data_IF_456323072398
#
_entry.id   IF_456323072398
#
_cell.length_a   1.000
_cell.length_b   1.000
_cell.length_c   1.000
_cell.angle_alpha   90.00
_cell.angle_beta   90.00
_cell.angle_gamma   90.00
#
_symmetry.space_group_name_H-M   'P 1'
#
loop_
_entity.id
_entity.type
_entity.pdbx_description
1 polymer ?
#
# COMPACT_ATOMS: atom_id res chain seq x y z
N UNK A 1 2.57 5.69 17.58
CA UNK A 1 3.77 6.97 17.77
C UNK A 1 2.73 8.33 17.74
N UNK A 2 2.37 8.37 16.60
CA UNK A 2 2.05 9.67 15.25
C UNK A 2 0.83 10.35 16.56
N UNK A 3 -0.25 9.25 16.56
CA UNK A 3 -1.51 10.03 17.51
C UNK A 3 -0.86 10.79 18.56
N UNK A 4 -0.16 9.99 19.50
CA UNK A 4 0.48 10.03 20.56
C UNK A 4 1.03 11.32 20.68
N UNK A 5 1.98 11.39 19.62
CA UNK A 5 2.49 12.84 19.39
C UNK A 5 1.68 13.83 19.27
N UNK A 6 0.91 13.94 18.29
CA UNK A 6 -0.30 14.72 17.75
C UNK A 6 -1.22 15.62 18.96
N UNK A 7 -2.04 14.66 20.07
CA UNK A 7 -3.00 14.65 21.15
C UNK A 7 -2.10 15.45 22.24
N UNK A 8 -0.67 15.42 22.11
CA UNK A 8 0.07 16.02 23.54
C UNK A 8 0.48 17.67 23.40
N UNK A 9 0.24 18.05 21.88
CA UNK A 9 0.32 19.50 21.86
C UNK A 9 -0.84 19.92 21.22
N UNK A 10 -2.06 18.93 21.23
CA UNK A 10 -3.12 19.45 20.92
C UNK A 10 -3.86 18.54 21.39
N UNK A 11 -4.50 18.83 22.99
CA UNK A 11 -5.15 18.05 23.35
C UNK A 11 -6.67 18.00 23.33
N UNK A 12 -7.09 18.95 22.55
CA UNK A 12 -8.67 19.00 22.13
C UNK A 12 -9.06 17.75 21.46
N UNK A 13 -7.85 17.17 20.84
CA UNK A 13 -8.18 15.35 20.10
C UNK A 13 -7.67 14.42 21.04
N UNK A 14 -7.65 14.64 22.25
CA UNK A 14 -7.97 13.80 23.22
C UNK A 14 -8.57 11.91 23.15
N UNK A 15 -9.62 12.41 22.60
CA UNK A 15 -10.38 11.33 22.19
C UNK A 15 -9.79 11.03 20.44
N UNK A 16 -9.39 9.79 20.49
CA UNK A 16 -8.58 9.62 19.23
C UNK A 16 -9.66 9.23 17.88
N UNK A 17 -10.67 9.04 17.93
CA UNK A 17 -11.63 9.03 17.13
C UNK A 17 -11.47 10.47 16.40
N UNK A 18 -11.58 11.32 16.85
CA UNK A 18 -11.70 12.42 16.67
C UNK A 18 -10.38 13.03 15.41
N UNK A 19 -9.30 12.12 15.50
CA UNK A 19 -8.20 12.42 14.67
C UNK A 19 -8.52 11.11 13.07
N UNK A 20 -9.99 10.75 12.98
CA UNK A 20 -9.93 10.41 11.88
C UNK A 20 -10.21 11.29 10.26
N UNK A 21 -9.15 10.77 9.35
CA UNK A 21 -9.46 11.89 8.16
C UNK A 21 -8.34 12.67 8.26
N UNK A 22 -8.63 13.74 7.58
CA UNK A 22 -8.03 14.92 8.12
C UNK A 22 -8.72 15.99 8.99
N UNK A 23 -7.56 15.53 10.08
CA UNK A 23 -8.20 16.19 11.25
C UNK A 23 -7.67 17.72 11.62
N UNK A 24 -8.23 18.94 11.99
CA UNK A 24 -7.64 20.22 12.12
C UNK A 24 -6.88 20.45 13.28
N UNK A 25 -5.89 19.99 12.95
CA UNK A 25 -5.05 20.12 14.07
C UNK A 25 -3.82 21.29 13.50
N UNK A 26 -3.37 22.34 14.97
CA UNK A 26 -2.63 23.56 14.89
C UNK A 26 -1.63 23.32 14.82
N UNK A 27 -0.91 22.25 16.08
CA UNK A 27 0.40 22.12 16.10
C UNK A 27 0.91 21.19 15.91
N UNK A 28 1.98 21.21 15.57
CA UNK A 28 3.17 20.12 15.34
C UNK A 28 2.97 19.14 15.95
N UNK A 29 3.43 17.16 16.12
CA UNK A 29 3.38 16.59 17.09
C UNK A 29 4.95 16.93 17.93
N UNK A 30 4.68 16.44 19.27
CA UNK A 30 6.62 16.26 19.80
C UNK A 30 7.01 15.43 18.34
N UNK A 31 8.68 16.00 18.50
CA UNK A 31 9.61 15.31 18.24
C UNK A 31 9.45 14.06 18.08
N UNK A 32 9.39 13.31 16.66
CA UNK A 32 9.26 12.05 16.51
C UNK A 32 10.71 11.47 15.22
N UNK A 33 11.42 10.61 16.63
CA UNK A 33 12.37 9.73 16.30
C UNK A 33 11.83 8.43 15.61
N UNK A 34 12.06 8.38 14.15
CA UNK A 34 11.10 6.97 13.65
C UNK A 34 12.48 5.81 13.24
N UNK A 35 12.72 4.54 13.57
CA UNK A 35 13.56 3.64 12.87
C UNK A 35 12.43 2.57 12.18
N UNK A 36 11.66 1.90 10.93
CA UNK A 36 11.17 1.49 10.52
C UNK A 36 11.97 0.01 10.99
N UNK A 37 11.21 -0.91 11.65
CA UNK A 37 11.42 -2.07 11.25
C UNK A 37 10.95 -2.92 10.25
N UNK A 38 10.58 -2.92 9.19
CA UNK A 38 9.37 -3.37 8.52
C UNK A 38 10.06 -2.82 6.62
N UNK A 39 9.37 -3.03 5.59
CA UNK A 39 10.16 -2.57 4.62
C UNK A 39 8.47 -2.44 4.01
N UNK A 40 7.85 -1.76 3.83
CA UNK A 40 6.43 -1.70 3.63
C UNK A 40 5.89 -0.48 3.86
N UNK A 41 5.37 0.16 5.03
CA UNK A 41 4.61 1.11 5.46
C UNK A 41 5.00 2.51 4.99
N UNK A 42 5.94 2.88 5.03
CA UNK A 42 6.67 4.11 4.91
C UNK A 42 6.36 4.68 6.24
N UNK A 43 5.93 4.58 7.18
CA UNK A 43 5.17 5.04 8.21
C UNK A 43 6.32 6.34 9.14
N UNK A 44 7.61 6.12 8.65
CA UNK A 44 8.94 6.99 8.89
C UNK A 44 8.68 8.61 8.05
N UNK A 45 8.01 8.42 6.90
CA UNK A 45 8.31 9.58 6.09
C UNK A 45 6.59 10.14 5.33
N UNK A 46 5.64 9.27 6.20
CA UNK A 46 4.44 9.80 5.72
C UNK A 46 3.52 10.70 6.32
N UNK A 47 2.80 11.21 6.20
CA UNK A 47 1.42 12.40 6.72
C UNK A 47 0.13 11.43 7.14
N UNK A 48 0.25 9.98 7.59
CA UNK A 48 -0.81 9.38 7.23
C UNK A 48 -0.09 7.95 8.74
N UNK A 49 -1.49 7.69 9.31
CA UNK A 49 -1.10 6.58 10.48
C UNK A 49 -2.45 5.87 10.45
N UNK A 50 -2.81 4.71 10.83
CA UNK A 50 -3.97 3.78 10.95
C UNK A 50 -4.16 2.92 12.20
N UNK A 51 -5.48 3.33 12.90
CA UNK A 51 -6.28 2.97 14.04
C UNK A 51 -6.93 2.11 13.65
N UNK A 52 -6.80 1.06 14.03
CA UNK A 52 -8.36 0.14 14.50
C UNK A 52 -9.46 0.40 15.49
N UNK A 53 -10.13 0.84 15.21
CA UNK A 53 -11.73 0.99 15.94
C UNK A 53 -12.02 -0.41 16.21
N UNK A 54 -12.30 -0.82 17.34
CA UNK A 54 -12.25 -2.16 17.24
C UNK A 54 -14.41 -2.18 17.56
N UNK A 55 -15.03 -1.14 18.41
CA UNK A 55 -15.98 -1.31 18.76
C UNK A 55 -16.73 -0.76 17.08
N UNK A 56 -16.64 -0.34 16.26
CA UNK A 56 -17.40 -0.12 14.93
C UNK A 56 -16.10 -1.23 13.59
N UNK A 57 -15.05 -1.93 14.08
CA UNK A 57 -14.88 -2.81 13.00
C UNK A 57 -14.35 -1.98 11.68
N UNK A 58 -13.29 -0.91 11.93
CA UNK A 58 -13.25 0.43 11.13
C UNK A 58 -11.59 0.30 11.13
N UNK A 59 -11.17 0.42 10.18
CA UNK A 59 -9.69 0.95 10.05
C UNK A 59 -10.08 2.78 10.05
N UNK A 60 -9.58 3.28 10.96
CA UNK A 60 -9.34 4.66 11.06
C UNK A 60 -8.18 5.47 10.36
N UNK A 61 -8.31 5.67 9.19
CA UNK A 61 -7.13 6.75 8.62
C UNK A 61 -6.84 8.06 9.07
N UNK A 62 -5.81 7.94 9.26
CA UNK A 62 -6.11 9.43 9.80
C UNK A 62 -5.01 10.09 9.35
N UNK A 63 -4.55 11.38 8.40
CA UNK A 63 -4.00 12.54 8.06
C UNK A 63 -3.47 13.61 8.56
N UNK A 64 -2.43 13.45 8.74
CA UNK A 64 -2.37 14.77 9.26
C UNK A 64 -0.61 15.44 9.36
N UNK A 65 -0.53 16.33 8.69
CA UNK A 65 1.15 16.82 7.58
C UNK A 65 1.68 17.79 9.27
N UNK A 66 0.79 17.65 10.25
CA UNK A 66 2.08 18.27 11.63
C UNK A 66 2.53 16.75 12.12
N UNK A 67 2.71 15.78 11.81
CA UNK A 67 2.23 14.55 12.34
C UNK A 67 4.08 13.41 11.62
N UNK A 68 4.43 14.30 10.86
CA UNK A 68 5.84 13.53 9.44
C UNK A 68 6.81 13.62 11.19
N UNK A 69 7.40 12.24 10.87
CA UNK A 69 8.67 12.38 11.98
C UNK A 69 9.60 13.14 11.49
N UNK A 70 10.42 13.71 12.77
CA UNK A 70 11.15 15.14 12.73
C UNK A 70 12.57 14.40 12.11
N UNK A 71 12.95 13.21 12.51
CA UNK A 71 13.97 12.15 11.63
C UNK A 71 13.82 11.02 11.45
N UNK A 72 13.89 10.13 10.27
CA UNK A 72 13.72 8.30 9.91
C UNK A 72 14.95 8.30 10.06
N UNK A 73 15.71 7.06 10.67
CA UNK A 73 16.91 6.60 10.56
C UNK A 73 16.62 4.76 9.95
N UNK A 74 16.39 4.98 8.68
CA UNK A 74 16.34 3.64 7.65
C UNK A 74 17.53 2.48 8.26
N UNK A 75 17.67 2.11 8.86
CA UNK A 75 18.81 0.78 8.98
C UNK A 75 17.86 -0.48 8.75
N UNK A 76 18.68 -1.20 7.55
CA UNK A 76 18.09 -2.37 6.99
C UNK A 76 18.19 -3.69 8.04
N UNK A 77 19.51 -3.20 8.95
CA UNK A 77 19.61 -4.59 10.02
C UNK A 77 18.53 -4.69 11.41
N UNK A 78 17.97 -3.70 11.31
CA UNK A 78 16.80 -4.24 12.19
C UNK A 78 15.60 -4.73 11.26
N UNK A 79 15.81 -4.96 9.78
CA UNK A 79 14.57 -6.04 9.27
C UNK A 79 15.31 -7.61 9.28
N UNK A 80 16.86 -7.89 9.12
CA UNK A 80 17.34 -9.25 9.45
C UNK A 80 16.46 -10.29 9.97
N UNK A 81 15.28 -10.25 10.90
CA UNK A 81 15.10 -10.45 11.82
C UNK A 81 13.41 -11.15 11.44
N UNK A 82 13.02 -10.38 10.29
CA UNK A 82 11.98 -10.44 9.67
C UNK A 82 11.54 -11.53 9.25
N UNK A 83 10.54 -12.40 9.40
CA UNK A 83 10.04 -13.73 8.92
C UNK A 83 9.86 -13.41 7.23
N UNK A 84 9.99 -14.48 6.74
CA UNK A 84 9.62 -14.48 5.19
C UNK A 84 8.35 -14.32 4.42
N UNK A 85 7.37 -14.62 5.62
CA UNK A 85 5.72 -13.98 5.33
C UNK A 85 5.83 -12.35 5.33
N UNK A 86 6.23 -12.25 6.17
CA UNK A 86 5.91 -10.56 6.90
C UNK A 86 6.81 -9.83 5.85
N UNK A 87 8.08 -10.42 5.54
CA UNK A 87 9.37 -9.67 4.62
C UNK A 87 8.61 -9.39 3.07
N UNK A 88 7.49 -10.78 2.81
CA UNK A 88 6.87 -10.72 1.31
C UNK A 88 6.06 -9.94 1.41
N UNK A 89 4.88 -9.75 2.92
CA UNK A 89 3.75 -9.27 2.39
C UNK A 89 3.74 -7.45 2.74
N UNK A 90 4.46 -7.16 3.50
CA UNK A 90 5.24 -5.71 3.66
C UNK A 90 5.97 -4.97 2.66
N UNK A 91 6.50 -5.75 1.53
CA UNK A 91 7.49 -5.41 0.37
C UNK A 91 6.48 -5.28 -0.95
N UNK A 92 4.87 -6.50 -0.56
CA UNK A 92 3.97 -6.20 -1.98
C UNK A 92 3.16 -5.12 -1.66
N UNK A 93 2.85 -5.10 0.16
CA UNK A 93 2.32 -3.71 0.29
C UNK A 93 2.94 -2.23 -0.19
N UNK A 94 4.49 -2.15 0.00
CA UNK A 94 4.87 -1.11 -0.43
C UNK A 94 5.10 -1.06 -2.58
N UNK A 95 5.13 -2.39 -2.64
CA UNK A 95 5.09 -2.41 -4.63
C UNK A 95 3.31 -1.35 -4.30
N UNK A 96 2.13 -2.12 -3.83
CA UNK A 96 1.19 -1.62 -3.68
C UNK A 96 1.13 -0.04 -3.77
N UNK A 97 2.14 0.59 -2.48
CA UNK A 97 1.96 1.93 -2.09
C UNK A 97 2.40 2.29 -3.70
N UNK A 98 3.55 1.89 -4.66
CA UNK A 98 4.32 2.35 -5.62
C UNK A 98 3.19 2.56 -6.67
N UNK A 99 2.44 1.50 -6.95
CA UNK A 99 1.70 1.28 -7.81
C UNK A 99 0.41 2.19 -7.98
N UNK A 100 -0.14 2.10 -6.88
CA UNK A 100 -0.95 2.93 -6.68
C UNK A 100 -1.02 4.38 -6.65
N UNK A 101 -0.08 4.62 -6.17
CA UNK A 101 0.43 6.24 -6.29
C UNK A 101 0.99 6.71 -7.44
N UNK A 102 1.56 5.69 -8.50
CA UNK A 102 1.84 6.08 -9.56
C UNK A 102 0.63 6.13 -10.37
N UNK A 103 -0.69 5.67 -10.46
CA UNK A 103 -1.85 5.61 -11.02
C UNK A 103 -3.00 6.56 -10.52
N UNK A 104 -3.15 6.72 -9.18
CA UNK A 104 -3.68 7.74 -8.32
C UNK A 104 -4.43 8.99 -9.32
N UNK A 105 -5.28 9.35 -9.08
CA UNK A 105 -5.59 10.75 -9.91
C UNK A 105 -5.08 11.76 -9.16
N UNK A 106 -4.07 11.91 -8.23
CA UNK A 106 -3.49 12.69 -7.22
C UNK A 106 -2.42 13.33 -8.21
N UNK A 107 -1.78 11.41 -8.97
CA UNK A 107 -0.42 11.70 -9.53
C UNK A 107 0.07 13.22 -10.25
N UNK A 108 1.22 13.11 -10.20
CA UNK A 108 2.23 14.16 -11.61
C UNK A 108 3.51 13.79 -11.26
N UNK A 109 4.33 14.45 -12.27
CA UNK A 109 5.49 14.14 -12.73
C UNK A 109 6.45 14.10 -11.32
N UNK A 110 6.22 14.65 -10.21
CA UNK A 110 7.11 14.11 -9.54
C UNK A 110 7.29 13.40 -8.51
N UNK A 111 5.85 12.71 -8.08
CA UNK A 111 5.25 11.44 -7.74
C UNK A 111 5.93 10.28 -8.87
N UNK A 112 5.49 10.55 -9.67
CA UNK A 112 5.62 9.73 -10.91
C UNK A 112 7.20 9.03 -10.46
N UNK A 113 8.40 9.66 -10.31
CA UNK A 113 9.84 9.77 -10.55
C UNK A 113 10.33 8.69 -9.68
N UNK A 114 9.35 9.30 -8.39
CA UNK A 114 9.55 7.98 -6.49
C UNK A 114 9.44 7.23 -6.91
N UNK A 115 8.15 6.92 -7.70
CA UNK A 115 6.96 5.64 -7.53
C UNK A 115 7.77 4.55 -8.53
N UNK A 116 8.18 5.05 -9.93
CA UNK A 116 8.88 3.88 -10.77
C UNK A 116 9.90 4.08 -10.17
N UNK A 117 10.84 4.64 -9.48
CA UNK A 117 12.13 3.99 -8.88
C UNK A 117 11.74 2.92 -7.61
N UNK A 118 10.86 3.53 -6.93
CA UNK A 118 10.40 2.28 -5.57
C UNK A 118 10.01 0.47 -6.58
N UNK A 119 9.14 1.06 -7.45
CA UNK A 119 8.95 -0.42 -8.55
C UNK A 119 9.72 -1.17 -8.84
N UNK A 120 10.87 -0.59 -9.19
CA UNK A 120 12.03 -0.70 -9.94
C UNK A 120 12.77 -1.87 -8.90
N UNK A 121 12.97 -1.02 -7.50
CA UNK A 121 14.02 -1.56 -6.64
C UNK A 121 12.95 -2.68 -5.93
N UNK A 122 11.99 -2.58 -5.92
CA UNK A 122 11.10 -3.97 -5.15
C UNK A 122 11.15 -5.10 -6.21
N UNK A 123 11.18 -4.48 -7.26
CA UNK A 123 10.98 -5.86 -8.60
C UNK A 123 12.27 -6.37 -8.92
N UNK A 124 13.58 -5.95 -7.90
CA UNK A 124 14.68 -6.13 -8.04
C UNK A 124 15.15 -6.77 -6.68
N UNK A 125 14.59 -6.99 -5.51
CA UNK A 125 15.20 -6.90 -4.61
C UNK A 125 14.27 -7.47 -3.87
N UNK A 126 12.65 -7.61 -3.59
CA UNK A 126 12.22 -8.11 -2.86
C UNK A 126 12.04 -10.27 -2.62
N UNK A 127 12.25 -10.69 -4.10
CA UNK A 127 12.41 -12.07 -4.07
C UNK A 127 13.55 -12.21 -3.16
N UNK A 128 14.90 -11.69 -3.48
CA UNK A 128 15.93 -11.81 -2.79
C UNK A 128 15.84 -11.40 -0.98
N UNK A 129 15.20 -10.35 -0.49
CA UNK A 129 14.98 -10.31 0.54
C UNK A 129 14.40 -11.45 1.21
N UNK A 130 13.32 -12.22 0.71
CA UNK A 130 12.60 -13.29 1.20
C UNK A 130 13.21 -14.36 1.59
N UNK A 131 14.26 -14.92 0.55
CA UNK A 131 15.03 -15.54 0.39
C UNK A 131 15.83 -16.01 0.89
N UNK A 132 16.84 -14.74 1.24
CA UNK A 132 18.16 -14.47 1.69
C UNK A 132 18.13 -13.58 2.63
N UNK A 133 17.39 -13.66 3.80
CA UNK A 133 16.60 -12.72 4.94
C UNK A 133 18.28 -11.44 5.55
N UNK A 134 19.13 -12.22 5.62
CA UNK A 134 20.41 -11.31 5.99
C UNK A 134 21.04 -10.71 4.33
N UNK A 135 20.73 -10.89 3.27
CA UNK A 135 21.42 -10.42 2.41
C UNK A 135 21.46 -8.72 2.38
N UNK A 136 22.24 -8.06 2.57
CA UNK A 136 22.38 -6.75 2.97
C UNK A 136 21.84 -5.79 1.67
N UNK A 137 22.61 -6.30 0.49
CA UNK A 137 22.10 -5.44 -0.20
C UNK A 137 20.51 -5.58 -0.76
N UNK A 138 20.23 -6.66 -0.86
CA UNK A 138 18.40 -6.82 -0.83
C UNK A 138 17.52 -6.12 0.02
N UNK A 139 18.20 -6.42 1.35
CA UNK A 139 17.49 -5.51 2.39
C UNK A 139 17.68 -3.65 2.66
N UNK A 140 18.69 -3.50 2.18
CA UNK A 140 18.42 -2.12 1.99
C UNK A 140 18.32 -1.66 0.71
N UNK A 141 18.06 -2.39 -0.66
CA UNK A 141 16.92 -2.17 -1.50
C UNK A 141 15.89 -1.82 -1.51
N UNK A 142 15.28 -2.87 -0.67
CA UNK A 142 14.04 -2.83 0.35
C UNK A 142 13.37 -1.53 0.77
N UNK A 143 14.55 -1.62 2.27
CA UNK A 143 13.96 -0.68 3.19
C UNK A 143 13.93 0.88 2.55
N UNK A 144 15.36 1.26 0.90
CA UNK A 144 15.23 2.21 0.69
C UNK A 144 13.80 2.44 -0.24
N UNK A 145 13.17 1.32 -1.01
CA UNK A 145 12.69 1.16 -2.07
C UNK A 145 11.10 1.74 -1.57
N UNK A 146 10.36 1.30 0.07
CA UNK A 146 9.56 1.39 0.79
C UNK A 146 9.47 3.07 1.20
N UNK A 147 10.54 3.31 1.47
CA UNK A 147 10.86 4.77 2.01
C UNK A 147 10.48 6.16 0.86
N UNK A 148 11.13 5.26 -0.44
CA UNK A 148 10.80 6.22 -1.61
C UNK A 148 9.47 6.51 -2.41
N UNK A 149 8.79 5.02 -2.26
CA UNK A 149 7.17 5.33 -2.24
C UNK A 149 6.54 5.97 -1.40
N UNK A 150 6.90 6.31 -0.18
CA UNK A 150 6.31 6.56 1.15
C UNK A 150 6.85 8.38 0.87
N UNK A 151 7.61 8.64 0.08
CA UNK A 151 7.73 9.96 -0.18
C UNK A 151 6.60 10.34 -1.43
N UNK A 152 6.32 9.74 -2.35
CA UNK A 152 5.64 9.94 -3.33
C UNK A 152 4.17 9.56 -2.80
N UNK A 153 3.10 8.40 -2.24
CA UNK A 153 1.99 8.34 -1.79
C UNK A 153 1.52 9.03 -1.29
N UNK A 154 2.17 9.44 -0.19
CA UNK A 154 1.92 9.99 1.09
C UNK A 154 1.52 11.92 0.72
N UNK A 155 1.71 12.19 -0.92
CA UNK A 155 1.59 13.63 -1.11
C UNK A 155 0.48 13.30 -2.30
N UNK A 156 0.18 12.00 -2.61
CA UNK A 156 -0.68 12.00 -3.70
C UNK A 156 -2.07 11.24 -3.61
N UNK A 157 -1.71 10.18 -2.59
CA UNK A 157 -2.91 9.56 -2.09
C UNK A 157 -3.17 7.89 -3.00
N UNK A 158 -3.55 6.93 -2.51
CA UNK A 158 -3.71 6.08 -3.01
C UNK A 158 -4.99 5.34 -3.89
N UNK A 159 -5.71 4.36 -3.86
CA UNK A 159 -6.69 3.93 -4.52
C UNK A 159 -7.71 3.08 -3.82
N UNK A 160 -8.35 2.13 -5.19
CA UNK A 160 -9.20 0.51 -4.50
C UNK A 160 -8.62 -0.14 -3.99
N UNK A 161 -7.36 -0.28 -4.18
CA UNK A 161 -6.67 -1.76 -3.31
C UNK A 161 -6.77 -1.76 -1.89
N UNK A 162 -6.08 -0.15 -1.33
CA UNK A 162 -6.36 -0.27 -0.02
C UNK A 162 -7.74 0.15 0.06
N UNK A 163 -8.40 0.91 -0.51
CA UNK A 163 -10.27 0.84 0.01
C UNK A 163 -10.95 -0.51 0.59
N UNK A 164 -10.17 -1.41 -0.68
CA UNK A 164 -10.62 -2.89 -0.31
C UNK A 164 -10.18 -3.84 0.42
N UNK A 165 -8.94 -3.48 0.47
CA UNK A 165 -7.43 -4.07 1.68
C UNK A 165 -8.00 -3.73 3.05
N UNK A 166 -8.55 -2.73 3.28
CA UNK A 166 -8.93 -2.32 4.60
C UNK A 166 -9.95 -3.02 5.27
N UNK A 167 -11.43 -3.31 4.47
CA UNK A 167 -12.19 -4.18 5.12
C UNK A 167 -11.65 -5.19 6.02
N UNK A 168 -10.99 -5.85 5.06
CA UNK A 168 -10.41 -7.48 5.56
C UNK A 168 -9.61 -7.06 6.46
N UNK A 169 -9.22 -6.19 6.85
CA UNK A 169 -7.79 -6.06 8.32
C UNK A 169 -9.21 -5.25 9.03
N UNK A 170 -10.01 -4.78 9.08
CA UNK A 170 -10.85 -4.44 10.23
C UNK A 170 -11.60 -5.46 10.62
N UNK A 171 -12.21 -6.34 9.68
CA UNK A 171 -13.77 -7.15 9.95
C UNK A 171 -13.02 -8.41 10.22
N UNK A 172 -11.97 -9.06 9.73
CA UNK A 172 -11.51 -9.91 9.36
C UNK A 172 -9.82 -10.75 10.17
N UNK A 173 -9.37 -9.24 10.76
CA UNK A 173 -8.12 -9.48 11.57
C UNK A 173 -7.01 -9.96 10.10
N UNK A 174 -7.15 -9.71 8.86
CA UNK A 174 -6.44 -10.23 7.77
C UNK A 174 -5.24 -8.99 8.01
N UNK A 175 -4.23 -9.46 8.14
CA UNK A 175 -2.93 -8.72 7.65
C UNK A 175 -2.65 -7.67 6.36
N UNK A 176 -2.75 -6.13 6.86
CA UNK A 176 -3.11 -5.36 5.76
C UNK A 176 -1.67 -5.70 4.46
N UNK A 177 -1.12 -5.66 4.74
CA UNK A 177 0.25 -6.55 3.13
C UNK A 177 -0.20 -7.58 2.45
N UNK A 178 -0.57 -8.48 3.29
CA UNK A 178 -1.53 -9.65 2.93
C UNK A 178 -2.79 -9.45 1.87
N UNK A 179 -3.35 -8.29 2.26
CA UNK A 179 -4.94 -7.98 2.06
C UNK A 179 -4.43 -7.34 0.54
N UNK A 180 -3.57 -6.19 0.87
CA UNK A 180 -2.97 -5.38 -0.32
C UNK A 180 -2.51 -6.52 -1.73
N UNK A 181 -1.08 -7.68 -1.56
CA UNK A 181 -0.75 -8.27 -2.06
C UNK A 181 -1.70 -8.81 -2.94
N UNK A 182 -2.75 -9.95 -2.33
CA UNK A 182 -3.63 -10.26 -2.92
C UNK A 182 -4.54 -9.91 -4.21
N UNK A 183 -5.05 -8.57 -3.72
CA UNK A 183 -5.66 -7.78 -4.42
C UNK A 183 -5.21 -6.62 -5.59
N UNK A 184 -3.42 -6.43 -5.10
CA UNK A 184 -3.01 -6.09 -6.36
C UNK A 184 -3.62 -6.31 -7.94
N UNK A 185 -2.79 -7.88 -8.26
CA UNK A 185 -3.19 -7.71 -9.40
C UNK A 185 -4.37 -8.10 -10.11
N UNK A 186 -5.63 -8.29 -9.16
CA UNK A 186 -7.13 -8.47 -10.07
C UNK A 186 -7.41 -6.58 -10.38
N UNK A 187 -7.09 -5.84 -9.30
CA UNK A 187 -7.65 -4.44 -9.50
C UNK A 187 -6.72 -3.93 -10.56
N UNK A 188 -5.08 -4.03 -10.51
CA UNK A 188 -4.90 -3.76 -11.24
C UNK A 188 -5.10 -4.05 -12.80
N UNK A 189 -5.72 -5.53 -13.40
CA UNK A 189 -6.33 -5.65 -14.81
C UNK A 189 -7.66 -4.65 -14.75
N UNK A 190 -8.19 -3.95 -13.65
CA UNK A 190 -9.65 -3.25 -13.37
C UNK A 190 -8.76 -1.87 -13.98
N UNK A 191 -7.93 -1.44 -13.60
CA UNK A 191 -7.43 0.08 -13.89
C UNK A 191 -6.19 0.22 -14.73
N UNK A 192 -5.77 -1.20 -15.47
CA UNK A 192 -5.55 -0.66 -16.59
C UNK A 192 -5.90 -0.01 -17.85
N UNK A 193 -7.14 -0.09 -18.24
CA UNK A 193 -7.72 0.78 -19.65
C UNK A 193 -7.33 2.19 -19.10
N UNK A 194 -7.86 2.98 -17.89
CA UNK A 194 -7.56 4.33 -17.45
C UNK A 194 -6.36 4.80 -17.49
N UNK A 195 -5.37 4.17 -17.27
CA UNK A 195 -3.80 4.49 -16.80
C UNK A 195 -3.19 3.65 -17.91
N UNK A 196 -3.22 3.60 -19.10
CA UNK A 196 -1.86 2.72 -19.98
C UNK A 196 -0.67 3.08 -20.21
N UNK A 197 -0.45 4.46 -20.13
CA UNK A 197 0.70 4.93 -19.99
C UNK A 197 1.55 4.51 -19.21
N UNK A 198 1.31 4.77 -17.90
CA UNK A 198 1.77 4.27 -16.60
C UNK A 198 2.16 3.16 -16.45
N UNK A 199 1.01 1.92 -17.28
CA UNK A 199 1.58 0.44 -16.86
C UNK A 199 2.35 0.02 -17.62
N UNK A 200 2.91 1.31 -19.03
CA UNK A 200 4.48 0.85 -20.15
C UNK A 200 5.21 1.15 -18.87
N UNK A 201 4.70 2.16 -17.70
CA UNK A 201 6.64 2.13 -17.18
C UNK A 201 6.53 1.26 -16.20
N UNK A 202 4.88 1.26 -15.10
CA UNK A 202 5.38 -0.12 -14.56
C UNK A 202 6.29 -1.40 -15.58
N UNK A 203 5.53 -1.79 -16.45
CA UNK A 203 6.22 -3.13 -17.29
C UNK A 203 8.04 -2.87 -17.48
N UNK A 204 8.48 -1.68 -17.55
CA UNK A 204 9.52 -1.61 -17.73
C UNK A 204 10.17 -1.14 -16.55
N UNK A 205 9.92 -0.99 -15.27
CA UNK A 205 10.62 -0.80 -14.30
C UNK A 205 10.32 -1.86 -13.34
N UNK A 206 9.70 -2.99 -13.38
CA UNK A 206 9.51 -4.10 -13.61
C UNK A 206 10.32 -5.14 -14.62
N UNK A 207 11.03 -4.77 -15.69
CA UNK A 207 11.92 -5.42 -16.42
C UNK A 207 10.90 -6.71 -17.37
N UNK A 208 9.48 -6.08 -17.80
CA UNK A 208 9.34 -7.13 -18.39
C UNK A 208 8.77 -6.15 -19.92
N UNK A 209 8.96 -4.80 -19.80
CA UNK A 209 8.70 -4.43 -21.15
C UNK A 209 9.46 -5.18 -22.56
N UNK A 210 8.85 -5.24 -23.68
CA UNK A 210 10.00 -5.57 -24.90
C UNK A 210 9.59 -4.48 -25.59
N UNK A 211 10.31 -4.23 -26.50
CA UNK A 211 10.29 -3.21 -28.01
C UNK A 211 9.55 -3.70 -28.66
N UNK A 212 8.54 -3.08 -29.34
CA UNK A 212 7.14 -3.09 -29.97
C UNK A 212 6.08 -3.58 -29.37
N UNK A 213 6.21 -3.99 -28.04
CA UNK A 213 4.94 -4.19 -27.30
C UNK A 213 3.94 -2.73 -27.56
N UNK A 214 2.24 -2.73 -27.50
CA UNK A 214 1.69 -1.91 -27.65
C UNK A 214 1.01 -2.14 -26.42
N UNK A 215 0.52 -1.11 -25.34
CA UNK A 215 0.09 -0.34 -24.18
C UNK A 215 -0.44 -1.46 -23.39
N UNK A 216 -1.45 -1.90 -24.33
CA UNK A 216 -2.34 -2.95 -24.04
C UNK A 216 -1.53 -4.02 -23.70
N UNK A 217 -0.26 -4.48 -24.14
CA UNK A 217 0.42 -5.98 -24.08
C UNK A 217 1.59 -5.69 -23.30
N UNK A 218 1.78 -3.82 -22.99
CA UNK A 218 2.77 -3.88 -21.89
C UNK A 218 1.87 -4.14 -20.53
N UNK A 219 0.96 -3.15 -20.04
CA UNK A 219 -0.33 -3.79 -19.07
C UNK A 219 -0.17 -4.74 -19.12
N UNK A 220 -0.74 -5.98 -19.56
CA UNK A 220 -0.85 -7.27 -18.85
C UNK A 220 0.19 -7.63 -18.54
N UNK A 221 1.70 -7.70 -19.17
CA UNK A 221 2.62 -7.93 -18.92
C UNK A 221 3.38 -7.07 -17.22
N UNK A 222 3.04 -5.99 -17.56
CA UNK A 222 2.91 -5.54 -15.73
C UNK A 222 2.16 -6.51 -14.72
N UNK A 223 1.07 -6.52 -15.07
CA UNK A 223 0.02 -7.42 -14.39
C UNK A 223 0.06 -9.00 -14.16
N UNK A 224 0.48 -9.52 -15.04
CA UNK A 224 1.57 -10.87 -14.58
C UNK A 224 2.53 -10.83 -14.28
N UNK A 225 3.56 -9.90 -14.19
CA UNK A 225 4.85 -9.87 -13.80
C UNK A 225 4.61 -9.08 -11.64
N UNK A 226 3.58 -8.84 -11.80
CA UNK A 226 3.42 -8.64 -10.20
C UNK A 226 2.72 -9.79 -9.23
N UNK A 227 1.76 -10.58 -10.42
CA UNK A 227 1.00 -11.96 -10.30
C UNK A 227 2.15 -12.96 -9.99
N UNK A 228 3.19 -12.73 -10.94
CA UNK A 228 4.09 -13.76 -10.59
C UNK A 228 4.89 -13.16 -9.66
N UNK A 229 5.16 -12.29 -9.07
CA UNK A 229 6.27 -11.90 -8.00
C UNK A 229 5.49 -12.36 -6.48
N UNK A 230 3.70 -12.28 -6.63
CA UNK A 230 3.08 -12.42 -5.57
C UNK A 230 3.18 -13.70 -5.31
N UNK A 231 3.00 -14.69 -6.41
CA UNK A 231 2.72 -16.48 -5.94
C UNK A 231 4.29 -16.83 -5.37
N UNK A 232 5.31 -16.07 -6.05
CA UNK A 232 6.46 -16.55 -5.92
C UNK A 232 7.42 -16.53 -4.51
N UNK A 233 6.37 -15.32 -3.95
CA UNK A 233 6.95 -15.12 -2.35
C UNK A 233 6.30 -15.34 -1.37
N UNK A 234 5.16 -16.55 -1.65
CA UNK A 234 4.16 -17.67 -1.10
C UNK A 234 3.10 -16.64 -1.25
N UNK A 235 2.28 -15.18 -1.08
CA UNK A 235 0.72 -15.15 -0.93
C UNK A 235 0.09 -15.78 -1.33
N UNK A 236 -1.21 -15.70 -0.48
CA UNK A 236 -2.38 -16.39 -0.70
C UNK A 236 -2.80 -15.54 -2.17
N UNK A 237 -3.31 -16.35 -3.12
CA UNK A 237 -3.86 -15.83 -4.36
C UNK A 237 -5.83 -15.87 -4.33
N UNK A 238 -5.87 -16.23 -2.90
CA UNK A 238 -8.02 -16.33 -3.46
C UNK A 238 -8.22 -15.61 -2.12
N UNK A 239 -9.51 -15.04 -1.74
CA UNK A 239 -9.97 -14.64 -0.15
C UNK A 239 -10.23 -15.45 0.60
N UNK A 240 -10.81 -16.83 -0.33
CA UNK A 240 -11.03 -18.14 0.20
C UNK A 240 -10.00 -18.90 0.85
N UNK A 241 -8.90 -18.95 0.76
CA UNK A 241 -7.94 -19.35 1.68
C UNK A 241 -7.12 -18.37 2.70
N UNK A 242 -8.11 -17.59 3.25
CA UNK A 242 -7.96 -16.54 4.26
C UNK A 242 -9.25 -16.42 5.28
N UNK A 243 -9.82 -17.57 5.17
CA UNK A 243 -11.54 -17.54 5.33
C UNK A 243 -12.29 -16.95 4.74
N UNK A 244 -12.47 -15.80 4.36
CA UNK A 244 -13.46 -15.04 4.28
C UNK A 244 -14.54 -16.15 2.93
N UNK A 245 -15.29 -15.63 2.96
CA UNK A 245 -16.91 -16.65 2.89
C UNK A 245 -17.59 -15.68 1.31
N UNK A 246 -18.76 -16.41 0.33
CA UNK A 246 -19.00 -15.71 -0.70
C UNK A 246 -20.16 -14.37 0.34
N UNK A 247 -20.46 -15.10 0.91
CA UNK A 247 -21.81 -14.48 1.54
C UNK A 247 -20.99 -12.87 3.09
N UNK A 248 -19.87 -12.67 2.93
CA UNK A 248 -19.00 -12.23 3.74
C UNK A 248 -18.73 -10.21 2.49
N UNK A 249 -19.08 -11.45 1.20
CA UNK A 249 -18.26 -10.07 -0.18
C UNK A 249 -19.13 -8.65 -0.08
N UNK A 250 -20.57 -8.71 -0.02
CA UNK A 250 -21.87 -7.70 -0.14
C UNK A 250 -21.17 -6.43 1.11
N UNK A 251 -20.70 -7.39 2.60
CA UNK A 251 -20.55 -6.15 3.56
C UNK A 251 -19.42 -5.53 3.38
N UNK A 252 -18.17 -6.99 2.57
CA UNK A 252 -16.93 -6.09 2.40
C UNK A 252 -16.49 -4.67 1.08
N UNK A 253 -17.66 -4.78 0.17
CA UNK A 253 -17.88 -4.15 -0.79
C UNK A 253 -19.01 -2.52 -0.26
N UNK A 254 -19.41 -2.60 0.62
CA UNK A 254 -20.26 -1.41 1.50
C UNK A 254 -18.81 -0.84 2.40
N UNK A 255 -18.50 -1.32 2.62
CA UNK A 255 -17.35 -0.26 3.78
C UNK A 255 -16.39 -0.11 2.37
N UNK A 256 -15.77 -0.81 2.00
CA UNK A 256 -14.67 -0.63 0.25
C UNK A 256 -15.17 0.88 -0.32
N UNK A 257 -16.48 1.15 -0.20
CA UNK A 257 -16.79 2.05 -1.33
C UNK A 257 -16.56 3.51 -0.61
N UNK A 258 -16.94 3.65 0.76
CA UNK A 258 -17.10 4.45 1.69
C UNK A 258 -15.78 4.74 2.59
N UNK A 259 -14.15 4.03 1.69
CA UNK A 259 -13.00 3.99 2.28
C UNK A 259 -12.28 5.33 1.34
N UNK A 260 -11.57 6.00 2.24
CA UNK A 260 -11.28 7.39 1.96
C UNK A 260 -9.91 7.43 1.10
N UNK A 261 -9.49 6.23 0.53
CA UNK A 261 -8.63 5.88 -0.48
C UNK A 261 -9.37 5.65 -1.91
N UNK A 262 -10.77 5.51 -2.10
CA UNK A 262 -11.21 4.54 -2.84
C UNK A 262 -11.42 5.98 -3.98
N UNK A 263 -11.92 6.92 -3.59
CA UNK A 263 -12.12 8.28 -4.32
C UNK A 263 -10.83 8.57 -5.50
N UNK A 264 -9.43 8.14 -4.93
CA UNK A 264 -8.50 8.49 -5.59
C UNK A 264 -7.74 7.47 -6.42
N UNK A 265 -8.98 6.37 -6.85
CA UNK A 265 -8.89 5.27 -7.82
C UNK A 265 -8.90 5.95 -9.20
N UNK A 266 -7.52 6.04 -10.48
CA UNK A 266 -7.74 5.90 -11.42
C UNK A 266 -9.35 5.97 -12.21
N UNK A 267 -9.77 4.85 -12.01
CA UNK A 267 -11.20 4.60 -12.59
C UNK A 267 -12.10 4.40 -11.85
N UNK A 268 -12.91 5.09 -12.30
CA UNK A 268 -14.39 5.27 -11.61
C UNK A 268 -15.08 3.56 -10.48
N UNK A 269 -15.29 3.58 -9.77
CA UNK A 269 -15.77 2.24 -8.93
C UNK A 269 -17.19 2.98 -8.07
N UNK A 270 -18.11 1.43 -8.31
CA UNK A 270 -19.20 1.74 -7.41
C UNK A 270 -19.64 0.60 -6.29
N UNK A 271 -21.01 0.64 -5.74
CA UNK A 271 -20.25 -0.52 -4.57
C UNK A 271 -20.39 -2.20 -5.92
N UNK A 272 -21.34 -2.49 -6.96
CA UNK A 272 -21.47 -3.06 -7.76
C UNK A 272 -20.40 -3.90 -8.32
N UNK A 273 -19.30 -2.91 -8.25
CA UNK A 273 -17.77 -2.91 -9.23
C UNK A 273 -17.06 -3.69 -8.35
N UNK A 274 -16.89 -3.04 -6.98
CA UNK A 274 -16.22 -3.51 -6.05
C UNK A 274 -16.29 -4.66 -5.26
N UNK A 275 -17.97 -5.02 -5.35
CA UNK A 275 -18.52 -6.49 -5.31
C UNK A 275 -17.96 -7.16 -6.59
N UNK A 276 -17.78 -7.25 -7.48
CA UNK A 276 -17.25 -7.72 -8.60
C UNK A 276 -15.65 -8.23 -8.42
N UNK A 277 -15.31 -6.80 -8.35
CA UNK A 277 -13.67 -7.62 -8.03
C UNK A 277 -13.47 -8.36 -6.64
N UNK A 278 -14.12 -8.09 -5.73
CA UNK A 278 -13.87 -9.09 -4.74
C UNK A 278 -14.02 -10.52 -5.09
N UNK A 279 -15.35 -10.97 -6.14
CA UNK A 279 -15.54 -11.99 -6.51
C UNK A 279 -14.23 -12.39 -7.00
N UNK A 280 -13.74 -11.67 -8.12
CA UNK A 280 -12.98 -12.10 -8.96
C UNK A 280 -11.37 -12.64 -8.15
N UNK A 281 -11.26 -12.18 -6.80
CA UNK A 281 -10.20 -12.14 -6.06
C UNK A 281 -10.68 -12.91 -4.89
N UNK A 282 -12.20 -14.18 -5.15
CA UNK A 282 -12.05 -14.89 -4.26
C UNK A 282 -11.82 -16.70 -4.87
#
# INVERSE_FOLDING_TARGET
SKAIGIITNNPEFSDVVSLEGVAPTKKKSVPIIALPTTAGTAAEVTINYVITDEENHKKMVCVDPNDIPAIAIVDAELMYTLPKGLTASTGLDALTHAIEGLITKGAWEMSDMFEIKAIEMIARYLETAVFEPTNAEARNGMAVAQYIAGMAFSNVGLGVVHGMAHPLGAIFDIPHGVANALLLPVIMEFNAPAALSKYVDIAKAMNVYKDGMSREEAAKAAVEAVKALSVKVGIPQHLSELGIKEEDLPRLAASAIADVCTPGNPREVTEEIILELYKKAF
#
